data_IF_032199944362
#
_entry.id   IF_032199944362
#
_cell.length_a   1.000
_cell.length_b   1.000
_cell.length_c   1.000
_cell.angle_alpha   90.00
_cell.angle_beta   90.00
_cell.angle_gamma   90.00
#
_symmetry.space_group_name_H-M   'P 1'
#
loop_
_entity.id
_entity.type
_entity.pdbx_description
1 polymer ?
#
# COMPACT_ATOMS: atom_id res chain seq x y z
N UNK A 1 25.52 13.26 18.93
CA UNK A 1 24.57 12.27 19.90
C UNK A 1 23.74 11.28 18.97
N UNK A 2 23.56 11.87 17.65
CA UNK A 2 23.16 11.14 16.27
C UNK A 2 23.81 9.22 16.34
N UNK A 3 25.53 9.50 16.38
CA UNK A 3 26.23 8.53 16.19
C UNK A 3 25.92 7.62 17.23
N UNK A 4 25.66 7.91 18.92
CA UNK A 4 25.54 7.53 20.01
C UNK A 4 24.34 6.83 19.92
N UNK A 5 23.55 7.45 19.50
CA UNK A 5 21.86 6.62 19.25
C UNK A 5 22.12 5.36 18.05
N UNK A 6 22.71 5.68 17.17
CA UNK A 6 23.02 4.35 15.85
C UNK A 6 23.55 3.58 16.38
N UNK A 7 24.46 3.71 17.40
CA UNK A 7 25.41 2.46 18.01
C UNK A 7 24.45 1.79 19.54
N UNK A 8 23.61 2.54 20.08
CA UNK A 8 22.51 1.73 21.17
C UNK A 8 21.65 0.82 20.78
N UNK A 9 21.54 0.17 22.19
CA UNK A 9 20.97 -1.04 21.90
C UNK A 9 19.56 -1.01 21.15
N UNK A 10 19.01 0.31 21.81
CA UNK A 10 17.95 0.04 21.75
C UNK A 10 17.49 0.29 19.85
N UNK A 11 18.59 0.93 19.04
CA UNK A 11 18.51 1.53 17.52
C UNK A 11 18.48 -0.57 17.35
N UNK A 12 19.52 -1.00 17.58
CA UNK A 12 19.57 -2.50 17.01
C UNK A 12 18.75 -3.13 17.48
N UNK A 13 17.87 -3.20 18.21
CA UNK A 13 16.94 -4.21 18.69
C UNK A 13 15.89 -4.30 17.53
N UNK A 14 15.58 -3.14 17.05
CA UNK A 14 14.95 -3.06 15.58
C UNK A 14 15.73 -3.21 14.25
N UNK A 15 16.44 -3.42 14.48
CA UNK A 15 17.37 -4.22 13.34
C UNK A 15 16.37 -4.94 12.41
N UNK A 16 16.14 -6.60 13.03
CA UNK A 16 15.35 -7.27 12.84
C UNK A 16 13.87 -6.80 11.83
N UNK A 17 13.18 -5.72 12.28
CA UNK A 17 12.33 -5.28 11.95
C UNK A 17 12.19 -4.55 10.36
N UNK A 18 13.64 -3.67 10.57
CA UNK A 18 13.55 -3.03 9.35
C UNK A 18 13.84 -4.56 8.03
N UNK A 19 15.16 -5.39 8.49
CA UNK A 19 14.98 -5.90 8.03
C UNK A 19 13.34 -6.66 7.06
N UNK A 20 12.27 -7.10 8.11
CA UNK A 20 11.48 -7.65 7.52
C UNK A 20 10.46 -6.18 6.91
N UNK A 21 10.80 -5.27 6.84
CA UNK A 21 10.11 -4.33 5.78
C UNK A 21 10.81 -4.38 4.54
N UNK A 22 12.06 -4.50 4.52
CA UNK A 22 13.07 -4.25 3.15
C UNK A 22 12.51 -5.68 2.40
N UNK A 23 12.30 -6.84 2.92
CA UNK A 23 11.87 -8.23 2.36
C UNK A 23 10.54 -8.11 1.68
N UNK A 24 9.56 -7.08 2.89
CA UNK A 24 8.35 -7.09 2.35
C UNK A 24 8.18 -5.83 0.83
N UNK A 25 9.36 -4.70 1.04
CA UNK A 25 9.13 -3.77 -0.24
C UNK A 25 9.65 -5.12 -0.97
N UNK A 26 10.90 -5.94 -1.08
CA UNK A 26 11.72 -6.84 -1.61
C UNK A 26 10.14 -7.73 -2.49
N UNK A 27 9.56 -8.16 -2.07
CA UNK A 27 8.05 -9.17 -2.52
C UNK A 27 7.53 -8.43 -3.27
N UNK A 28 7.22 -7.25 -2.67
CA UNK A 28 6.04 -6.13 -3.39
C UNK A 28 6.79 -5.99 -5.00
N UNK A 29 7.75 -5.32 -4.94
CA UNK A 29 8.23 -4.65 -6.22
C UNK A 29 8.55 -5.47 -7.39
N UNK A 30 9.35 -7.18 -6.58
CA UNK A 30 10.04 -7.75 -7.51
C UNK A 30 9.08 -9.19 -7.59
N UNK A 31 8.33 -9.63 -6.83
CA UNK A 31 7.58 -11.01 -6.82
C UNK A 31 6.09 -10.34 -7.27
N UNK A 32 5.44 -10.01 -6.60
CA UNK A 32 3.76 -9.73 -6.60
C UNK A 32 3.47 -8.97 -7.95
N UNK A 33 4.50 -7.66 -8.20
CA UNK A 33 3.54 -7.07 -9.07
C UNK A 33 4.23 -7.79 -10.62
N UNK A 34 5.09 -8.65 -10.71
CA UNK A 34 5.16 -9.63 -11.75
C UNK A 34 4.78 -11.01 -12.09
N UNK A 35 3.81 -11.21 -10.79
CA UNK A 35 3.36 -12.46 -10.85
C UNK A 35 2.03 -12.21 -11.81
N UNK A 36 2.06 -12.71 -13.02
CA UNK A 36 0.62 -13.13 -13.61
C UNK A 36 -0.16 -13.34 -13.18
N UNK A 37 -1.71 -13.05 -12.95
CA UNK A 37 -2.84 -13.03 -12.79
C UNK A 37 -3.33 -14.08 -13.04
N UNK A 38 -4.27 -14.42 -12.09
CA UNK A 38 -5.61 -15.70 -12.74
C UNK A 38 -6.08 -15.52 -13.91
N UNK A 39 -6.34 -16.01 -14.77
CA UNK A 39 -6.82 -15.81 -15.97
C UNK A 39 -8.21 -15.99 -15.88
N UNK A 40 -9.50 -15.70 -15.71
CA UNK A 40 -10.51 -15.50 -15.61
C UNK A 40 -11.18 -15.62 -17.15
N UNK A 41 -12.19 -16.39 -17.55
CA UNK A 41 -12.99 -16.26 -18.85
C UNK A 41 -13.98 -15.22 -18.93
N UNK A 42 -14.04 -14.40 -19.74
CA UNK A 42 -14.64 -13.35 -19.91
C UNK A 42 -15.54 -13.37 -21.41
N UNK A 43 -16.25 -12.36 -21.41
CA UNK A 43 -17.67 -12.19 -22.77
C UNK A 43 -17.11 -10.90 -23.26
N UNK A 44 -17.06 -11.08 -24.52
CA UNK A 44 -16.17 -9.72 -25.28
C UNK A 44 -17.75 -8.60 -25.42
N UNK A 45 -18.79 -9.30 -25.34
CA UNK A 45 -20.18 -8.69 -25.41
C UNK A 45 -20.60 -7.91 -23.62
N UNK A 46 -19.77 -7.98 -22.98
CA UNK A 46 -20.05 -7.59 -21.41
C UNK A 46 -19.64 -6.11 -21.37
N UNK A 47 -21.11 -5.49 -21.31
CA UNK A 47 -21.33 -3.81 -21.16
C UNK A 47 -20.30 -3.70 -19.97
N UNK A 48 -19.90 -3.74 -19.01
CA UNK A 48 -19.20 -3.62 -17.98
C UNK A 48 -17.24 -3.67 -18.19
N UNK A 49 -16.78 -4.13 -19.41
CA UNK A 49 -15.67 -4.23 -19.68
C UNK A 49 -15.18 -3.35 -20.90
N UNK A 50 -16.66 -2.46 -21.70
CA UNK A 50 -15.99 -2.00 -22.72
C UNK A 50 -16.08 -0.06 -22.38
N UNK A 51 -15.75 0.42 -21.26
CA UNK A 51 -15.36 1.24 -21.20
C UNK A 51 -14.37 1.76 -21.46
N UNK A 52 -13.98 3.50 -22.25
CA UNK A 52 -13.04 3.67 -22.47
C UNK A 52 -11.62 3.58 -22.44
N UNK A 53 -10.78 2.79 -22.64
CA UNK A 53 -9.07 3.31 -22.05
C UNK A 53 -8.99 4.72 -21.50
N UNK A 54 -8.71 4.96 -20.52
CA UNK A 54 -8.17 6.25 -19.65
C UNK A 54 -6.48 6.13 -19.79
N UNK A 55 -6.07 7.30 -20.67
CA UNK A 55 -4.68 7.56 -21.20
C UNK A 55 -3.72 8.05 -19.98
N UNK A 56 -4.79 9.14 -19.42
CA UNK A 56 -4.09 9.68 -17.96
C UNK A 56 -4.62 9.55 -16.84
N UNK A 57 -4.13 8.74 -15.66
CA UNK A 57 -4.50 8.54 -14.71
C UNK A 57 -4.66 9.99 -13.43
N UNK A 58 -5.63 10.24 -13.13
CA UNK A 58 -6.10 10.81 -12.14
C UNK A 58 -5.27 11.59 -10.79
N UNK A 59 -4.66 9.88 -10.58
CA UNK A 59 -3.47 10.08 -9.69
C UNK A 59 -2.58 8.74 -9.91
N UNK A 60 -1.45 8.77 -10.41
CA UNK A 60 -0.19 8.16 -10.47
C UNK A 60 0.18 7.25 -9.81
N UNK A 61 0.47 6.31 -9.76
CA UNK A 61 1.06 5.66 -8.69
C UNK A 61 2.96 6.31 -7.67
N UNK A 62 3.08 6.67 -8.77
CA UNK A 62 4.31 8.26 -8.21
C UNK A 62 3.60 9.16 -7.20
N UNK A 63 2.84 9.64 -6.97
CA UNK A 63 2.04 10.38 -6.81
C UNK A 63 1.38 9.31 -5.19
N UNK A 64 0.49 8.44 -5.61
CA UNK A 64 0.51 7.79 -4.29
C UNK A 64 1.56 7.62 -3.64
N UNK A 65 2.68 6.97 -3.92
CA UNK A 65 3.84 6.66 -2.51
C UNK A 65 4.29 7.71 -2.15
N UNK A 66 4.18 8.98 -2.79
CA UNK A 66 4.56 10.28 -2.41
C UNK A 66 3.66 10.93 -1.31
N UNK A 67 2.07 10.89 -1.81
CA UNK A 67 1.13 10.86 -0.40
C UNK A 67 1.02 10.33 0.45
N UNK A 68 0.82 8.97 0.02
CA UNK A 68 0.86 7.68 0.83
C UNK A 68 2.26 7.04 2.23
N UNK A 69 2.85 7.40 1.49
CA UNK A 69 4.83 7.05 2.40
C UNK A 69 5.47 8.33 2.41
N UNK A 70 5.73 9.01 1.55
CA UNK A 70 6.96 10.07 1.86
C UNK A 70 6.44 11.34 3.02
N UNK A 71 5.50 11.74 2.08
CA UNK A 71 4.25 13.19 3.19
C UNK A 71 4.19 12.52 4.39
N UNK A 72 3.86 11.32 4.96
CA UNK A 72 3.66 11.20 6.19
C UNK A 72 4.79 10.69 6.96
N UNK A 73 6.33 9.58 6.47
CA UNK A 73 7.69 10.19 7.00
C UNK A 73 8.09 11.64 7.09
N UNK A 74 8.29 12.44 6.30
CA UNK A 74 8.49 13.83 6.50
C UNK A 74 7.14 14.42 7.71
N UNK A 75 6.38 14.22 7.75
CA UNK A 75 5.17 14.50 8.66
C UNK A 75 5.78 14.04 10.66
N UNK A 76 6.21 12.83 10.60
CA UNK A 76 6.46 12.20 11.42
C UNK A 76 7.86 12.54 11.91
N UNK A 77 8.97 13.06 10.99
CA UNK A 77 10.03 12.90 11.10
C UNK A 77 10.11 14.81 11.91
N UNK A 78 9.47 15.34 11.15
CA UNK A 78 9.64 16.87 11.99
C UNK A 78 9.31 16.90 13.04
N UNK A 79 7.96 16.59 13.16
CA UNK A 79 6.92 16.58 14.38
C UNK A 79 7.85 15.46 15.40
N UNK A 80 8.27 14.44 15.54
CA UNK A 80 9.32 13.77 16.26
C UNK A 80 10.27 14.77 16.52
N UNK A 81 11.13 15.77 15.62
CA UNK A 81 12.34 16.27 16.42
C UNK A 81 11.36 17.67 17.16
N UNK A 82 10.22 18.17 16.92
CA UNK A 82 9.72 18.99 17.56
C UNK A 82 9.55 19.15 18.70
N UNK A 83 8.89 17.84 19.11
CA UNK A 83 8.29 17.17 20.35
C UNK A 83 8.87 16.74 21.33
N UNK A 84 9.21 17.46 22.56
CA UNK A 84 10.26 17.68 23.29
C UNK A 84 10.71 16.33 24.18
N UNK A 85 12.08 16.63 24.69
CA UNK A 85 12.56 15.44 25.12
C UNK A 85 13.74 15.52 24.70
N UNK A 86 15.05 14.44 25.36
CA UNK A 86 16.27 14.74 24.94
C UNK A 86 16.35 14.03 23.40
N UNK A 87 17.24 14.88 22.92
CA UNK A 87 17.74 14.14 21.40
C UNK A 87 17.69 12.74 21.43
N UNK A 88 17.71 11.81 22.20
CA UNK A 88 18.00 10.23 22.45
C UNK A 88 16.66 10.13 21.95
N UNK A 89 15.19 10.41 22.78
CA UNK A 89 13.86 9.68 22.62
C UNK A 89 13.06 10.46 21.25
N UNK A 90 13.72 11.79 20.70
CA UNK A 90 13.42 12.00 19.53
C UNK A 90 13.82 11.26 18.37
N UNK A 91 15.43 10.98 18.40
CA UNK A 91 15.37 9.58 17.50
C UNK A 91 15.13 8.37 17.32
N UNK A 92 14.45 7.81 18.61
CA UNK A 92 13.71 6.73 19.10
C UNK A 92 12.63 7.04 18.86
N UNK A 93 12.16 8.00 18.91
CA UNK A 93 10.36 8.06 18.75
C UNK A 93 10.02 8.01 17.17
N UNK A 94 10.70 9.04 16.09
CA UNK A 94 11.05 9.15 14.88
C UNK A 94 11.19 7.62 13.94
N UNK A 95 12.03 6.76 14.92
CA UNK A 95 12.34 5.51 14.12
C UNK A 95 11.44 5.00 14.20
N UNK A 96 10.78 4.49 15.23
CA UNK A 96 9.64 3.74 15.57
C UNK A 96 8.40 3.86 14.68
N UNK A 97 7.98 5.42 14.99
CA UNK A 97 6.52 5.87 14.23
C UNK A 97 7.28 5.72 12.57
N UNK A 98 8.79 5.74 11.86
CA UNK A 98 8.39 5.96 10.35
C UNK A 98 8.69 4.04 9.86
N UNK A 99 9.03 3.09 11.03
CA UNK A 99 9.41 1.58 10.87
C UNK A 99 7.93 1.15 11.19
N UNK A 100 7.16 2.02 11.77
CA UNK A 100 5.45 0.94 11.37
C UNK A 100 4.43 1.65 10.89
N UNK A 101 5.01 2.74 10.08
CA UNK A 101 4.23 3.45 8.81
C UNK A 101 4.60 2.25 7.84
N UNK A 102 5.91 2.20 7.46
CA UNK A 102 6.53 1.86 5.91
C UNK A 102 6.38 -0.37 6.31
N UNK A 103 5.96 -0.62 7.44
CA UNK A 103 5.42 -1.92 7.65
C UNK A 103 4.24 -2.12 7.51
N UNK A 104 3.42 -1.02 7.68
CA UNK A 104 1.90 -0.89 7.34
C UNK A 104 1.66 -0.71 6.03
N UNK A 105 2.23 -0.04 5.45
CA UNK A 105 2.47 0.22 3.73
C UNK A 105 2.29 -1.03 3.12
N UNK A 106 3.85 -1.74 3.68
CA UNK A 106 4.33 -2.70 2.70
C UNK A 106 3.37 -3.74 2.86
N UNK A 107 3.08 -4.04 4.39
CA UNK A 107 2.17 -5.86 4.48
C UNK A 107 1.14 -5.22 4.10
N UNK A 108 0.22 -4.23 3.57
CA UNK A 108 -1.04 -3.94 2.51
C UNK A 108 -0.83 -3.69 1.13
N UNK A 109 0.50 -3.11 0.34
CA UNK A 109 0.76 -3.41 -0.26
C UNK A 109 0.75 -5.11 -1.03
N UNK A 110 1.37 -5.76 -0.61
CA UNK A 110 1.85 -7.17 -0.73
C UNK A 110 0.85 -8.08 -0.72
N UNK A 111 -0.25 -7.64 0.27
CA UNK A 111 -1.51 -8.06 0.48
C UNK A 111 -2.68 -7.92 -0.32
N UNK A 112 -2.36 -7.12 -0.52
CA UNK A 112 -3.38 -6.21 -1.90
C UNK A 112 -3.57 -7.21 -3.14
N UNK A 113 -1.74 -6.97 -3.98
CA UNK A 113 -1.31 -7.35 -4.58
C UNK A 113 -1.62 -9.13 -4.76
N UNK A 114 -1.59 -9.96 -3.60
CA UNK A 114 -1.70 -10.97 -3.77
C UNK A 114 -2.78 -11.48 -3.80
N UNK A 115 -4.04 -10.69 -3.03
CA UNK A 115 -5.37 -10.24 -4.20
C UNK A 115 -5.79 -10.72 -4.85
N UNK A 116 -5.38 -9.76 -6.08
CA UNK A 116 -5.31 -8.78 -7.02
C UNK A 116 -5.29 -10.31 -7.88
N UNK A 117 -3.73 -10.69 -7.97
CA UNK A 117 -3.56 -12.09 -8.67
C UNK A 117 -4.29 -12.69 -8.68
N UNK A 118 -4.64 -13.75 -7.12
CA UNK A 118 -5.15 -14.54 -6.75
C UNK A 118 -6.90 -14.58 -7.20
N UNK A 119 -7.86 -13.13 -7.12
CA UNK A 119 -8.95 -12.71 -7.84
C UNK A 119 -9.18 -12.66 -9.30
N UNK A 120 -8.51 -12.07 -10.28
CA UNK A 120 -7.93 -12.09 -11.45
C UNK A 120 -9.07 -11.53 -11.95
N UNK A 121 -10.04 -10.27 -11.80
CA UNK A 121 -10.98 -9.64 -11.84
C UNK A 121 -10.67 -8.51 -12.73
N UNK A 122 -11.29 -8.66 -14.22
CA UNK A 122 -11.32 -7.19 -15.21
C UNK A 122 -11.63 -5.95 -14.73
N UNK A 123 -10.51 -5.40 -15.38
CA UNK A 123 -10.95 -3.63 -15.25
C UNK A 123 -12.54 -3.30 -16.13
N UNK A 124 -13.11 -2.65 -15.88
CA UNK A 124 -14.12 -1.92 -16.59
C UNK A 124 -13.45 -1.75 -18.21
N UNK A 125 -11.97 -1.40 -18.31
CA UNK A 125 -11.90 -1.12 -19.45
C UNK A 125 -10.42 -2.54 -20.48
N UNK A 126 -11.31 -3.67 -19.92
CA UNK A 126 -10.24 -4.94 -20.27
C UNK A 126 -9.99 -4.99 -22.04
N UNK A 127 -11.54 -4.57 -22.06
CA UNK A 127 -11.72 -5.14 -23.91
C UNK A 127 -10.54 -4.30 -24.72
N UNK A 128 -10.47 -2.87 -24.41
CA UNK A 128 -9.77 -2.17 -25.42
C UNK A 128 -8.05 -2.58 -24.81
N UNK A 129 -8.00 -3.05 -23.33
CA UNK A 129 -6.51 -3.42 -22.99
C UNK A 129 -6.33 -4.97 -23.78
N UNK A 130 -7.51 -6.14 -24.10
CA UNK A 130 -7.36 -7.04 -24.61
C UNK A 130 -6.94 -6.86 -26.47
N UNK A 131 -8.29 -6.25 -27.00
CA UNK A 131 -7.88 -6.04 -28.41
C UNK A 131 -8.35 -7.19 -29.01
N UNK A 132 -9.46 -7.84 -29.20
CA UNK A 132 -9.78 -8.98 -29.36
C UNK A 132 -9.48 -9.16 -30.80
N UNK A 133 -9.19 -10.38 -31.17
CA UNK A 133 -9.05 -10.85 -32.79
C UNK A 133 -10.19 -10.80 -33.70
N UNK A 134 -9.80 -10.06 -34.74
CA UNK A 134 -11.02 -10.43 -36.03
C UNK A 134 -11.39 -11.68 -35.63
N UNK A 135 -12.91 -11.85 -35.59
CA UNK A 135 -14.25 -12.97 -36.07
C UNK A 135 -13.92 -13.69 -34.52
N UNK A 136 -13.68 -12.82 -33.31
CA UNK A 136 -13.80 -13.51 -32.37
C UNK A 136 -15.66 -13.94 -31.50
N UNK A 137 -16.12 -14.96 -31.59
CA UNK A 137 -17.60 -15.10 -31.12
C UNK A 137 -18.00 -14.02 -29.43
N UNK A 138 -18.98 -13.34 -29.79
CA UNK A 138 -19.01 -12.56 -28.85
C UNK A 138 -20.37 -12.77 -27.63
N UNK A 139 -20.66 -14.02 -27.97
CA UNK A 139 -21.76 -14.32 -26.78
C UNK A 139 -21.25 -15.92 -26.28
N UNK A 140 -19.51 -16.05 -26.06
CA UNK A 140 -19.32 -17.04 -25.47
C UNK A 140 -18.15 -16.55 -24.30
N UNK A 141 -18.19 -17.48 -23.85
CA UNK A 141 -17.01 -17.54 -22.26
C UNK A 141 -15.92 -17.48 -23.31
N UNK A 142 -14.31 -16.44 -22.94
CA UNK A 142 -13.24 -16.71 -24.18
C UNK A 142 -11.87 -16.69 -22.90
N UNK A 143 -11.16 -17.14 -23.18
CA UNK A 143 -9.96 -17.09 -22.53
C UNK A 143 -8.94 -15.85 -23.48
N UNK A 144 -8.09 -15.57 -22.13
CA UNK A 144 -7.34 -13.94 -22.80
C UNK A 144 -6.15 -14.36 -23.81
N UNK A 145 -5.40 -16.07 -23.59
CA UNK A 145 -4.35 -16.28 -24.18
C UNK A 145 -4.92 -16.64 -25.77
N UNK A 146 -6.21 -16.80 -25.83
CA UNK A 146 -6.71 -17.11 -27.45
C UNK A 146 -6.99 -15.70 -28.20
N UNK A 147 -7.32 -15.15 -27.42
CA UNK A 147 -8.16 -13.98 -27.96
C UNK A 147 -7.84 -12.56 -27.85
N UNK A 148 -7.15 -12.22 -27.19
CA UNK A 148 -6.14 -11.21 -26.84
C UNK A 148 -5.09 -10.78 -27.86
N UNK A 149 -4.73 -10.15 -28.24
CA UNK A 149 -3.84 -8.82 -28.99
C UNK A 149 -2.59 -8.20 -28.66
N UNK A 150 -3.29 -7.63 -27.24
CA UNK A 150 -2.42 -6.54 -26.45
C UNK A 150 -1.80 -5.46 -27.12
N UNK A 151 -2.71 -4.87 -27.64
CA UNK A 151 -2.07 -3.74 -28.74
C UNK A 151 -1.63 -2.63 -28.15
N UNK A 152 -2.01 -2.79 -26.77
CA UNK A 152 -1.47 -1.23 -25.36
C UNK A 152 0.06 -2.13 -25.08
N UNK A 153 0.37 -3.46 -25.20
CA UNK A 153 1.59 -4.40 -24.86
C UNK A 153 0.92 -5.35 -23.64
N UNK A 154 1.71 -6.10 -23.16
CA UNK A 154 1.23 -7.46 -22.15
C UNK A 154 1.59 -6.41 -20.82
N UNK A 155 2.00 -5.94 -20.53
CA UNK A 155 1.92 -5.04 -19.13
C UNK A 155 0.44 -4.17 -18.87
N UNK A 156 0.10 -4.12 -19.72
CA UNK A 156 -1.39 -2.91 -19.69
C UNK A 156 -2.29 -4.28 -19.99
N UNK A 157 -2.35 -5.45 -20.44
CA UNK A 157 -2.87 -6.71 -20.56
C UNK A 157 -3.38 -7.20 -19.58
N UNK A 158 -2.11 -7.50 -18.96
CA UNK A 158 -1.42 -8.17 -16.96
C UNK A 158 -2.52 -7.28 -15.99
N UNK A 159 -2.27 -5.82 -16.14
CA UNK A 159 -2.95 -4.81 -15.64
C UNK A 159 -4.22 -4.69 -15.45
N UNK A 160 -5.20 -4.94 -16.64
CA UNK A 160 -5.98 -4.81 -16.88
C UNK A 160 -6.87 -6.29 -16.66
N UNK A 161 -6.05 -7.29 -15.78
CA UNK A 161 -6.88 -8.37 -15.34
C UNK A 161 -6.58 -8.12 -13.67
N UNK A 162 -6.03 -7.24 -12.67
CA UNK A 162 -5.58 -7.18 -11.68
C UNK A 162 -6.84 -6.04 -11.09
N UNK A 163 -8.27 -5.67 -11.14
CA UNK A 163 -8.89 -4.38 -10.73
C UNK A 163 -9.17 -5.05 -9.60
N UNK A 164 -9.07 -5.98 -8.63
CA UNK A 164 -10.05 -6.05 -7.08
C UNK A 164 -8.85 -6.85 -6.71
N UNK A 165 -8.72 -6.45 -5.19
CA UNK A 165 -8.98 -5.28 -4.64
C UNK A 165 -8.17 -4.05 -5.18
N UNK A 166 -8.45 -2.37 -4.90
CA UNK A 166 -7.70 -1.20 -5.33
C UNK A 166 -6.29 -1.14 -4.66
N UNK A 167 -5.39 -1.18 -5.32
CA UNK A 167 -4.22 -0.94 -4.71
C UNK A 167 -3.89 0.56 -4.42
N UNK A 168 -4.17 1.53 -4.89
CA UNK A 168 -4.62 2.84 -4.37
C UNK A 168 -4.97 3.40 -3.11
N UNK A 169 -6.55 2.64 -2.96
CA UNK A 169 -7.25 2.74 -2.13
C UNK A 169 -6.03 2.18 -0.89
N UNK A 170 -6.30 1.24 -0.81
CA UNK A 170 -5.59 0.43 -0.26
C UNK A 170 -4.31 0.53 0.59
N UNK A 171 -3.37 0.88 0.13
CA UNK A 171 -1.94 2.04 0.76
C UNK A 171 -2.63 3.12 0.80
N UNK A 172 -3.33 4.65 0.29
CA UNK A 172 -3.56 5.74 1.01
C UNK A 172 -4.42 5.11 2.17
N UNK A 173 -5.05 4.56 2.23
CA UNK A 173 -5.50 4.02 4.02
C UNK A 173 -4.52 3.61 4.81
N UNK A 174 -3.74 2.92 4.38
CA UNK A 174 -2.37 2.04 4.83
C UNK A 174 -1.58 3.53 5.29
N UNK A 175 -1.15 3.83 4.48
CA UNK A 175 -0.38 5.38 4.97
C UNK A 175 -0.66 6.75 5.58
N UNK A 176 -1.73 7.00 4.98
CA UNK A 176 -2.87 8.21 5.94
C UNK A 176 -3.71 8.17 7.22
N UNK A 177 -4.27 6.75 6.61
CA UNK A 177 -4.87 6.48 8.16
C UNK A 177 -3.88 6.09 9.68
N UNK A 178 -2.95 5.75 9.22
CA UNK A 178 -2.09 5.22 9.97
C UNK A 178 -1.07 6.70 10.62
N UNK A 179 -1.06 7.45 9.76
CA UNK A 179 -0.77 9.39 10.22
C UNK A 179 -1.45 9.47 10.80
N UNK A 180 -2.64 9.36 10.65
CA UNK A 180 -4.07 10.17 11.22
C UNK A 180 -4.01 9.78 12.70
N UNK A 181 -3.98 8.49 12.74
CA UNK A 181 -3.75 7.59 14.35
C UNK A 181 -2.41 7.93 15.17
N UNK A 182 -1.33 8.25 14.54
CA UNK A 182 -0.45 8.72 15.23
C UNK A 182 -0.30 10.28 15.65
N UNK A 183 -0.76 10.70 15.11
CA UNK A 183 -1.15 12.36 15.04
C UNK A 183 -1.63 12.63 16.79
N UNK A 184 -3.01 11.87 16.31
CA UNK A 184 -4.14 11.65 17.76
C UNK A 184 -3.32 11.10 18.38
N UNK A 185 -2.11 10.22 18.84
CA UNK A 185 -1.45 9.75 19.91
C UNK A 185 -0.81 10.55 20.31
N UNK A 186 0.19 11.11 19.31
CA UNK A 186 0.88 12.38 19.88
C UNK A 186 0.55 13.31 20.52
N UNK A 187 -0.74 14.21 20.15
CA UNK A 187 -0.98 14.95 21.15
C UNK A 187 -2.12 14.36 22.29
N UNK A 188 -2.13 13.47 22.29
CA UNK A 188 -3.09 12.75 23.22
C UNK A 188 -4.53 13.12 23.39
N UNK A 189 -5.45 13.05 21.94
CA UNK A 189 -6.70 13.84 21.40
C UNK A 189 -7.85 12.94 22.52
N UNK A 190 -7.68 11.38 22.33
CA UNK A 190 -8.56 10.00 22.85
C UNK A 190 -7.78 9.90 24.46
N UNK A 191 -6.47 10.35 25.04
CA UNK A 191 -6.34 10.05 26.20
C UNK A 191 -6.89 10.75 27.60
N UNK A 192 -8.32 9.97 27.79
CA UNK A 192 -8.95 10.17 28.96
C UNK A 192 -8.51 10.24 30.56
N UNK A 193 -8.54 11.31 30.98
CA UNK A 193 -7.70 12.14 31.70
C UNK A 193 -8.83 10.70 32.66
N UNK A 194 -7.84 10.12 33.63
CA UNK A 194 -8.70 9.05 34.15
C UNK A 194 -8.76 9.87 35.85
N UNK A 195 -9.58 10.29 35.97
CA UNK A 195 -10.22 11.22 36.98
C UNK A 195 -9.84 10.24 38.39
N UNK A 196 -9.22 11.29 39.48
CA UNK A 196 -7.96 10.49 40.46
C UNK A 196 -8.85 9.50 41.33
N UNK A 197 -9.21 8.19 41.35
CA UNK A 197 -9.08 7.54 42.92
C UNK A 197 -8.18 7.59 43.63
N UNK A 198 -8.57 8.62 44.80
CA UNK A 198 -8.07 8.81 46.00
C UNK A 198 -7.56 8.06 46.69
N UNK A 199 -6.21 7.59 47.08
CA UNK A 199 -6.40 6.91 48.54
C UNK A 199 -7.19 6.23 49.37
N UNK A 200 -6.99 5.32 49.81
CA UNK A 200 -6.79 4.41 50.95
C UNK A 200 -5.84 3.98 51.52
N UNK A 201 -4.64 4.83 52.47
CA UNK A 201 -4.22 3.80 53.20
C UNK A 201 -4.17 3.02 54.18
N UNK A 202 -3.14 2.23 53.98
CA UNK A 202 -3.13 1.11 55.19
C UNK A 202 -3.81 1.20 56.73
N UNK A 203 -4.58 0.53 57.15
CA UNK A 203 -4.40 0.12 58.28
C UNK A 203 -4.18 -1.29 58.92
#
# INVERSE_FOLDING_TARGET
>A
MLQLYFSSSRFRSYLPDWGIVLVLFFIFFYITEQIQPFERQFTINDPRLLHPFAKVERVSDHQLYFYSTVLPILIIMISSLLLGGNQFEKYHLAQKSILALLFSVSSVSVLTDILKVWIGNHRPDFIVRCGPKKGTPTNRMVNVAEVCTAPLGEAYLADGMKSTPSGHSSMAFAGLFFLSLWVIGQWKLLSRKASGRSQWHKG
#
